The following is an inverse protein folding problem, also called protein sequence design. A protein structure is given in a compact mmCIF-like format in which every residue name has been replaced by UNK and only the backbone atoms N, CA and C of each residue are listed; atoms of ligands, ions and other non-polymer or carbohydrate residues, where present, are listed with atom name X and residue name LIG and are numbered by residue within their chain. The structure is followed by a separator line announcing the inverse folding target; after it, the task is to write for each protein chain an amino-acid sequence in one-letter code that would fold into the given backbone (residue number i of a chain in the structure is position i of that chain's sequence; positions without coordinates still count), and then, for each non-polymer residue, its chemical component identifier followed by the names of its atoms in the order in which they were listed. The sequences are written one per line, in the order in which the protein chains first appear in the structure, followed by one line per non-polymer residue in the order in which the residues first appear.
data_IF_137970220897
#
_entry.id   IF_137970220897
#
_cell.length_a   1.000
_cell.length_b   1.000
_cell.length_c   1.000
_cell.angle_alpha   90.00
_cell.angle_beta   90.00
_cell.angle_gamma   90.00
#
_symmetry.space_group_name_H-M   'P 1'
#
loop_
_entity.id
_entity.type
_entity.pdbx_description
1 polymer ?
#
# COMPACT_ATOMS: atom_id res chain seq x y z
N UNK A 1 17.52 22.13 1.93
CA UNK A 1 16.68 21.03 2.31
C UNK A 1 16.38 19.61 1.93
N UNK A 2 16.88 18.99 3.34
CA UNK A 2 16.82 17.18 2.78
C UNK A 2 15.03 17.06 2.24
N UNK A 3 15.26 16.64 1.25
CA UNK A 3 13.44 16.10 1.09
C UNK A 3 13.34 14.65 1.83
N UNK A 4 12.25 15.24 3.11
CA UNK A 4 11.87 14.41 3.28
C UNK A 4 11.23 13.04 2.61
N UNK A 5 11.39 11.96 2.67
CA UNK A 5 10.81 11.37 1.41
C UNK A 5 10.05 10.41 2.10
N UNK A 6 8.62 10.46 1.47
CA UNK A 6 7.59 10.21 2.16
C UNK A 6 6.60 9.16 0.73
N UNK A 7 6.65 8.05 0.92
CA UNK A 7 6.57 7.21 -0.48
C UNK A 7 5.33 6.02 0.42
N UNK A 8 4.25 5.68 -0.61
CA UNK A 8 3.18 4.79 -0.70
C UNK A 8 3.14 3.39 -1.58
N UNK A 9 3.48 2.45 -1.48
CA UNK A 9 4.01 1.30 -2.48
C UNK A 9 3.07 0.10 -1.83
N UNK A 10 2.09 -0.18 -2.64
CA UNK A 10 1.39 -1.83 -2.20
C UNK A 10 1.78 -2.70 -3.34
N UNK A 11 2.71 -3.63 -2.75
CA UNK A 11 2.50 -4.99 -3.66
C UNK A 11 1.91 -6.49 -2.85
N UNK A 12 2.56 -7.34 -3.69
CA UNK A 12 2.35 -8.58 -3.31
C UNK A 12 3.65 -8.99 -3.26
N UNK A 13 4.01 -10.31 -2.33
CA UNK A 13 5.34 -11.04 -1.89
C UNK A 13 4.94 -12.29 -2.92
N UNK A 14 5.69 -12.54 -3.56
CA UNK A 14 6.04 -13.94 -4.40
C UNK A 14 6.00 -15.11 -3.56
N UNK A 15 6.95 -14.45 -2.57
CA UNK A 15 7.48 -15.74 -1.37
C UNK A 15 6.36 -15.66 -0.62
N UNK A 16 5.08 -15.23 -0.22
CA UNK A 16 4.35 -15.81 0.34
C UNK A 16 2.34 -15.99 -0.35
N UNK A 17 2.77 -16.63 -1.79
CA UNK A 17 1.72 -16.80 -2.07
C UNK A 17 1.24 -18.32 -1.40
N UNK A 18 -0.10 -18.03 -1.36
CA UNK A 18 -0.20 -19.52 -1.03
C UNK A 18 -0.86 -21.09 -1.74
N UNK A 19 -1.31 -22.12 -1.90
CA UNK A 19 -1.27 -23.33 -2.46
C UNK A 19 -2.75 -23.07 -3.48
N UNK A 20 -3.34 -21.71 -3.27
CA UNK A 20 -4.78 -21.14 -4.27
C UNK A 20 -4.34 -20.60 -4.89
N UNK A 21 -3.00 -19.83 -5.08
CA UNK A 21 -2.13 -18.86 -5.81
C UNK A 21 -2.67 -17.51 -5.96
N UNK A 22 -3.22 -17.37 -4.00
CA UNK A 22 -3.88 -15.88 -3.55
C UNK A 22 -2.29 -15.56 -2.34
N UNK A 23 -2.35 -14.19 -2.32
CA UNK A 23 -1.23 -13.29 -2.06
C UNK A 23 -1.84 -12.26 -0.83
N UNK A 24 -1.42 -11.75 0.26
CA UNK A 24 -2.07 -10.46 0.50
C UNK A 24 -1.45 -9.32 -0.04
N UNK A 25 -2.08 -8.30 -0.06
CA UNK A 25 -1.41 -6.94 -0.81
C UNK A 25 -0.81 -6.57 0.73
N UNK A 26 0.54 -6.07 0.43
CA UNK A 26 1.10 -5.45 1.89
C UNK A 26 0.96 -4.00 1.08
N UNK A 27 1.51 -2.82 2.24
CA UNK A 27 2.41 -1.92 1.96
C UNK A 27 3.34 -1.10 2.57
N UNK A 28 4.18 -1.09 2.01
CA UNK A 28 5.82 -0.23 2.34
C UNK A 28 5.46 0.97 2.42
N UNK A 29 5.48 1.69 3.53
CA UNK A 29 5.33 2.84 3.56
C UNK A 29 7.09 3.63 3.74
N UNK A 30 7.11 4.29 2.97
CA UNK A 30 9.02 5.37 3.02
C UNK A 30 8.64 6.34 3.94
N UNK A 31 9.47 6.74 4.88
CA UNK A 31 9.47 7.96 5.36
C UNK A 31 11.27 8.07 5.92
N UNK A 32 11.17 9.01 5.28
CA UNK A 32 13.28 9.30 5.24
C UNK A 32 14.00 8.92 4.82
N UNK A 33 13.83 7.49 3.92
CA UNK A 33 14.61 6.66 3.55
C UNK A 33 14.36 5.30 4.41
N UNK A 34 14.09 5.17 5.53
CA UNK A 34 13.71 4.39 6.14
C UNK A 34 12.12 3.38 5.49
N UNK A 35 11.60 1.99 6.10
CA UNK A 35 10.39 1.47 5.35
C UNK A 35 10.07 0.90 6.24
N UNK A 36 8.91 0.73 6.66
CA UNK A 36 7.43 -0.01 7.42
C UNK A 36 6.76 -0.68 6.34
N UNK A 37 6.82 -2.23 7.36
CA UNK A 37 5.62 -2.91 6.28
C UNK A 37 4.67 -3.18 6.86
N UNK A 38 3.44 -3.41 6.15
CA UNK A 38 2.26 -3.46 6.90
C UNK A 38 1.08 -4.14 6.08
N UNK A 39 0.12 -5.29 6.45
CA UNK A 39 -0.81 -5.72 5.67
C UNK A 39 -2.00 -5.17 5.41
N UNK A 40 -2.65 -5.05 4.34
CA UNK A 40 -3.59 -4.27 4.40
C UNK A 40 -4.58 -5.57 4.57
N UNK A 41 -4.98 -7.13 4.73
CA UNK A 41 -5.27 -8.07 4.99
C UNK A 41 -6.60 -8.27 3.75
N UNK A 42 -6.34 -7.72 2.58
CA UNK A 42 -6.79 -7.83 1.09
C UNK A 42 -6.24 -8.94 0.57
N UNK A 43 -6.81 -9.59 -0.20
CA UNK A 43 -6.03 -10.79 -0.91
C UNK A 43 -6.43 -11.09 -2.49
N UNK A 44 -5.64 -11.17 -2.66
CA UNK A 44 -5.39 -11.42 -4.54
C UNK A 44 -4.70 -12.54 -5.27
N UNK A 45 -5.95 -12.78 -6.49
CA UNK A 45 -5.11 -13.56 -6.82
C UNK A 45 -3.64 -13.12 -7.58
N UNK A 46 -2.28 -13.77 -8.03
CA UNK A 46 -1.44 -12.89 -8.15
C UNK A 46 -1.43 -12.90 -9.36
N UNK A 47 -1.77 -13.21 -10.41
CA UNK A 47 -1.87 -13.41 -11.50
C UNK A 47 -2.93 -12.00 -12.32
N UNK A 48 -3.60 -11.92 -11.47
CA UNK A 48 -4.77 -10.01 -11.51
C UNK A 48 -3.51 -9.59 -10.67
N UNK A 49 -2.72 -9.81 -10.21
CA UNK A 49 -2.16 -8.40 -9.99
C UNK A 49 -0.95 -7.47 -10.69
N UNK A 50 -1.47 -6.44 -10.76
CA UNK A 50 -0.61 -5.12 -11.66
C UNK A 50 0.32 -4.72 -11.00
N UNK A 51 1.48 -5.37 -11.20
CA UNK A 51 2.95 -4.63 -10.46
C UNK A 51 3.33 -3.64 -10.75
N UNK A 52 2.93 -3.20 -11.56
CA UNK A 52 3.47 -1.48 -12.14
C UNK A 52 2.57 -0.22 -11.62
N UNK A 53 1.13 -0.95 -11.96
CA UNK A 53 -0.03 0.07 -12.03
C UNK A 53 -0.50 0.11 -10.13
N UNK A 54 0.34 -0.65 -9.20
CA UNK A 54 -0.55 -1.22 -7.90
C UNK A 54 -1.43 -1.78 -7.99
N UNK A 55 -2.55 -2.02 -8.52
CA UNK A 55 -3.60 -2.27 -9.06
C UNK A 55 -4.13 -4.04 -9.16
N UNK A 56 -5.20 -4.38 -8.94
CA UNK A 56 -6.37 -5.64 -9.12
C UNK A 56 -6.76 -5.42 -10.76
N UNK A 57 -6.38 -5.96 -11.49
CA UNK A 57 -7.04 -5.80 -12.98
C UNK A 57 -8.42 -6.93 -13.25
N UNK A 58 -8.52 -5.98 -13.95
CA UNK A 58 -9.75 -6.36 -14.75
C UNK A 58 -11.41 -5.78 -14.17
N UNK A 59 -12.17 -5.87 -14.33
CA UNK A 59 -13.26 -5.42 -14.30
C UNK A 59 -14.40 -5.95 -13.38
N UNK A 60 -14.62 -7.25 -12.95
CA UNK A 60 -15.31 -7.59 -11.36
C UNK A 60 -14.94 -6.86 -10.67
N UNK A 61 -16.28 -7.09 -9.72
CA UNK A 61 -17.19 -6.26 -8.65
C UNK A 61 -15.76 -6.14 -7.92
N UNK A 62 -15.43 -7.61 -7.47
CA UNK A 62 -13.69 -7.63 -6.32
C UNK A 62 -12.94 -7.08 -6.77
N UNK A 63 -12.63 -6.93 -7.83
CA UNK A 63 -11.13 -6.06 -8.47
C UNK A 63 -11.59 -4.77 -8.25
N UNK A 64 -13.01 -3.82 -8.63
CA UNK A 64 -12.69 -2.65 -8.16
C UNK A 64 -13.30 -2.29 -6.43
N UNK A 65 -13.97 -3.35 -5.83
CA UNK A 65 -13.96 -3.10 -4.48
C UNK A 65 -12.58 -2.98 -4.08
N UNK A 66 -11.49 -3.87 -4.35
CA UNK A 66 -10.40 -3.88 -3.86
C UNK A 66 -9.45 -2.21 -4.12
N UNK A 67 -9.54 -2.41 -5.32
CA UNK A 67 -8.63 -0.62 -5.89
C UNK A 67 -9.63 0.36 -5.36
N UNK A 68 -10.66 0.36 -5.08
CA UNK A 68 -11.35 1.21 -4.27
C UNK A 68 -10.94 1.55 -2.70
N UNK A 69 -10.96 -0.08 -2.11
CA UNK A 69 -10.19 0.32 -0.59
C UNK A 69 -8.57 0.25 -0.68
N UNK A 70 -7.84 0.18 -1.85
CA UNK A 70 -6.46 0.43 -1.88
C UNK A 70 -6.13 2.20 -2.32
N UNK A 71 -7.12 2.74 -3.08
CA UNK A 71 -6.99 4.07 -3.05
C UNK A 71 -7.88 4.97 -1.88
N UNK A 72 -8.82 4.52 -1.25
CA UNK A 72 -9.10 5.22 0.08
C UNK A 72 -8.10 5.03 1.19
N UNK A 73 -7.44 3.86 1.23
CA UNK A 73 -6.15 3.56 2.31
C UNK A 73 -5.14 4.64 1.81
N UNK A 74 -4.51 4.85 0.61
CA UNK A 74 -3.55 5.28 0.38
C UNK A 74 -3.86 7.25 0.31
N UNK A 75 -4.89 7.47 0.56
CA UNK A 75 -5.86 9.11 0.79
C UNK A 75 -5.51 9.06 2.17
N UNK A 76 -5.88 7.95 3.08
CA UNK A 76 -6.16 8.24 4.69
C UNK A 76 -4.67 8.22 4.96
N UNK A 77 -3.89 7.90 4.15
CA UNK A 77 -2.29 7.92 5.01
C UNK A 77 -1.35 9.07 4.49
N UNK A 78 -1.45 9.41 3.13
CA UNK A 78 -1.46 11.06 3.42
C UNK A 78 -2.44 12.14 3.74
N UNK A 79 -3.26 12.22 4.39
CA UNK A 79 -4.21 12.57 5.35
C UNK A 79 -3.61 12.53 6.52
N UNK A 80 -3.08 11.44 7.20
CA UNK A 80 -2.70 11.70 8.64
C UNK A 80 -1.11 12.06 8.33
N UNK A 81 -0.47 11.52 7.62
CA UNK A 81 1.23 12.37 7.32
C UNK A 81 0.86 14.41 7.39
N UNK A 82 0.08 14.69 6.59
CA UNK A 82 -0.53 16.59 6.35
C UNK A 82 -0.84 16.79 8.18
N UNK A 83 -1.63 16.03 8.75
CA UNK A 83 -2.02 16.61 9.97
C UNK A 83 -1.37 16.31 10.87
N UNK A 84 -0.47 15.20 10.82
CA UNK A 84 0.56 15.27 11.91
C UNK A 84 2.08 16.69 11.44
N UNK A 85 2.17 16.58 10.27
CA UNK A 85 2.61 17.70 9.77
C UNK A 85 2.57 19.31 10.87
N UNK A 86 0.97 19.50 10.13
CA UNK A 86 0.54 20.60 10.56
C UNK A 86 0.13 20.87 11.94
N UNK A 87 0.44 19.61 12.98
CA UNK A 87 0.44 19.76 14.35
C UNK A 87 2.11 19.69 14.61
N UNK A 88 3.02 20.09 13.83
CA UNK A 88 4.59 19.79 14.04
C UNK A 88 4.85 18.55 14.78
N UNK A 89 4.85 17.55 14.79
CA UNK A 89 5.15 16.27 14.80
C UNK A 89 6.23 15.90 13.74
N UNK A 90 7.21 15.35 14.06
CA UNK A 90 8.30 14.37 13.24
C UNK A 90 7.74 13.27 13.02
N UNK A 91 7.47 12.87 11.80
CA UNK A 91 7.15 12.00 10.87
C UNK A 91 8.18 10.40 10.97
N UNK A 92 8.09 9.23 11.79
CA UNK A 92 8.84 8.27 11.52
C UNK A 92 8.40 6.83 10.93
N UNK A 93 9.19 6.32 10.52
CA UNK A 93 8.63 4.96 10.01
C UNK A 93 7.77 4.10 10.57
N UNK A 94 8.57 3.69 11.95
CA UNK A 94 8.04 3.15 13.01
C UNK A 94 6.60 3.79 13.68
#
# INVERSE_FOLDING_TARGET
MERSSFAILFFVRDSRVKKDGTAIIEVALTVNGERSFFSTGKRVCVQNWDKSRQLVRGNSEEAKSINKFLSALKAKIYQKEAELLDRGFVITAE
#
